data_IF_015085119238
#
_entry.id   IF_015085119238
#
_cell.length_a   1.000
_cell.length_b   1.000
_cell.length_c   1.000
_cell.angle_alpha   90.00
_cell.angle_beta   90.00
_cell.angle_gamma   90.00
#
_symmetry.space_group_name_H-M   'P 1'
#
loop_
_entity.id
_entity.type
_entity.pdbx_description
1 polymer ?
#
# COMPACT_ATOMS: atom_id res chain seq x y z
N UNK A 1 -17.51 6.82 -6.27
CA UNK A 1 -16.40 6.66 -6.02
C UNK A 1 -15.98 5.74 -5.26
N UNK A 2 -15.25 4.92 -4.54
CA UNK A 2 -14.38 4.14 -3.53
C UNK A 2 -13.23 4.98 -3.17
N UNK A 3 -12.69 5.16 -2.21
CA UNK A 3 -11.42 5.30 -1.51
C UNK A 3 -10.50 4.07 -2.24
N UNK A 4 -9.17 5.18 -2.78
CA UNK A 4 -7.78 3.73 -3.33
C UNK A 4 -7.32 3.86 -2.04
N UNK A 5 -7.10 2.56 -2.44
CA UNK A 5 -6.05 2.09 -1.11
C UNK A 5 -4.88 1.75 -1.49
N UNK A 6 -3.63 2.65 -1.14
CA UNK A 6 -2.54 2.43 -1.05
C UNK A 6 -1.36 1.95 -0.29
N UNK A 7 -0.77 0.86 -0.14
CA UNK A 7 0.43 0.22 0.95
C UNK A 7 1.64 0.86 0.67
N UNK A 8 1.84 1.34 2.15
CA UNK A 8 3.58 2.01 1.80
C UNK A 8 4.12 1.03 2.56
N UNK A 9 5.76 0.19 1.97
CA UNK A 9 5.93 -1.28 2.33
C UNK A 9 7.45 -0.19 2.59
N UNK A 10 7.56 0.24 3.64
CA UNK A 10 8.93 1.00 3.86
C UNK A 10 9.80 -0.51 4.17
N UNK A 11 10.86 -1.08 3.55
CA UNK A 11 10.85 -2.56 4.00
C UNK A 11 12.24 -2.00 5.66
N UNK A 12 12.54 -0.88 5.97
CA UNK A 12 13.19 -0.98 7.06
C UNK A 12 13.48 0.13 7.87
N UNK A 13 12.71 1.09 7.30
CA UNK A 13 12.20 2.62 8.00
C UNK A 13 10.98 3.02 9.22
N UNK A 14 11.07 3.23 10.46
CA UNK A 14 10.02 3.91 10.73
C UNK A 14 8.77 4.43 9.49
N UNK A 15 7.78 4.31 9.03
CA UNK A 15 6.91 4.45 8.05
C UNK A 15 6.18 5.82 8.43
N UNK A 16 5.15 5.48 7.42
CA UNK A 16 4.33 6.66 7.76
C UNK A 16 3.92 7.27 9.08
N UNK A 17 3.94 6.45 10.13
CA UNK A 17 3.10 6.28 11.13
C UNK A 17 3.88 7.53 12.30
N UNK A 18 4.94 8.24 11.70
CA UNK A 18 6.51 8.26 12.23
C UNK A 18 6.34 9.94 11.56
N UNK A 19 5.84 10.12 10.69
CA UNK A 19 5.97 11.49 9.64
C UNK A 19 5.23 12.65 11.18
N UNK A 20 6.00 14.15 11.40
CA UNK A 20 5.93 14.56 12.15
C UNK A 20 4.34 15.86 11.37
N UNK A 21 3.95 15.29 10.30
CA UNK A 21 3.12 15.84 9.35
C UNK A 21 2.09 15.04 9.95
N UNK A 22 2.49 13.50 10.27
CA UNK A 22 0.46 13.29 10.86
C UNK A 22 -0.06 13.70 11.85
N UNK A 23 -1.01 14.15 11.95
CA UNK A 23 -1.76 14.81 13.44
C UNK A 23 -2.09 13.55 13.68
N UNK A 24 -2.46 14.09 15.15
CA UNK A 24 -2.52 13.45 16.25
C UNK A 24 -4.64 12.90 15.81
N UNK A 25 -4.59 11.85 16.87
CA UNK A 25 -6.01 11.61 16.35
C UNK A 25 -6.72 12.46 17.48
N UNK A 26 -8.23 12.76 17.63
CA UNK A 26 -8.78 13.19 18.25
C UNK A 26 -9.10 12.74 19.69
N UNK A 27 -9.47 11.43 19.71
CA UNK A 27 -9.23 10.19 20.91
C UNK A 27 -7.59 9.84 20.98
N UNK A 28 -6.59 10.67 21.83
CA UNK A 28 -5.43 10.35 22.10
C UNK A 28 -5.40 8.99 22.97
N UNK A 29 -6.39 8.04 23.09
CA UNK A 29 -5.99 6.55 23.24
C UNK A 29 -6.11 5.99 21.98
N UNK A 30 -6.27 6.36 20.80
CA UNK A 30 -6.30 5.70 19.25
C UNK A 30 -4.99 6.50 18.82
N UNK A 31 -3.68 7.49 19.72
CA UNK A 31 -2.59 7.65 18.71
C UNK A 31 -1.92 6.91 18.53
N UNK A 32 -1.89 5.71 19.55
CA UNK A 32 -0.67 4.26 19.00
C UNK A 32 -1.10 3.68 18.54
N UNK A 33 -2.28 3.50 17.96
CA UNK A 33 -3.08 1.99 17.56
C UNK A 33 -3.08 2.70 15.52
N UNK A 34 -2.89 1.52 15.20
CA UNK A 34 -3.13 1.14 13.93
C UNK A 34 -3.67 -0.37 13.09
N UNK A 35 -2.89 -0.44 11.97
CA UNK A 35 -2.97 -1.63 11.30
C UNK A 35 -2.70 -2.79 12.02
N UNK A 36 -1.61 -3.27 12.87
CA UNK A 36 -0.77 -4.13 13.56
C UNK A 36 -2.30 -4.47 14.81
N UNK A 37 -2.69 -3.66 15.27
CA UNK A 37 -3.31 -3.58 16.52
C UNK A 37 -5.02 -4.51 15.84
N UNK A 38 -5.42 -3.99 15.14
CA UNK A 38 -6.75 -4.33 13.97
C UNK A 38 -6.50 -5.72 13.79
N UNK A 39 -5.40 -6.16 13.24
CA UNK A 39 -4.98 -6.98 13.26
C UNK A 39 -4.66 -8.69 14.03
N UNK A 40 -4.13 -8.08 15.11
CA UNK A 40 -3.98 -8.20 16.45
C UNK A 40 -5.36 -8.93 16.75
N UNK A 41 -6.57 -7.99 16.93
CA UNK A 41 -7.65 -8.21 17.18
C UNK A 41 -8.19 -9.23 17.04
N UNK A 42 -8.27 -9.19 15.36
CA UNK A 42 -8.45 -10.30 14.35
C UNK A 42 -7.83 -11.79 15.18
N UNK A 43 -6.65 -11.63 14.86
CA UNK A 43 -6.05 -13.33 14.81
C UNK A 43 -6.20 -13.38 16.45
N UNK A 44 -7.08 -12.62 17.52
CA UNK A 44 -7.06 -13.13 19.10
C UNK A 44 -8.74 -13.46 19.27
N UNK A 45 -9.54 -12.56 18.52
CA UNK A 45 -11.35 -13.13 18.70
C UNK A 45 -11.66 -14.12 17.46
N UNK A 46 -10.62 -14.36 16.60
CA UNK A 46 -11.21 -15.12 15.65
C UNK A 46 -11.23 -17.04 16.34
N UNK A 47 -12.40 -17.04 15.85
CA UNK A 47 -13.01 -18.63 16.50
C UNK A 47 -13.57 -19.45 14.82
N UNK A 48 -12.39 -20.01 14.31
CA UNK A 48 -12.43 -20.84 13.02
C UNK A 48 -13.33 -21.83 12.76
N UNK A 49 -13.87 -22.53 13.56
CA UNK A 49 -14.92 -23.72 14.42
C UNK A 49 -16.25 -23.04 14.03
N UNK A 50 -16.43 -21.81 14.59
CA UNK A 50 -17.67 -21.20 14.67
C UNK A 50 -18.01 -19.88 13.26
N UNK A 51 -17.01 -19.99 12.36
CA UNK A 51 -16.50 -18.78 11.39
C UNK A 51 -16.47 -17.58 12.14
N UNK A 52 -16.51 -17.30 13.13
CA UNK A 52 -16.50 -15.68 13.74
C UNK A 52 -15.11 -14.92 14.06
N UNK A 53 -15.21 -13.76 13.93
CA UNK A 53 -13.90 -12.97 14.88
C UNK A 53 -14.55 -11.33 14.76
N UNK A 54 -13.46 -10.91 15.92
CA UNK A 54 -14.11 -9.48 16.32
C UNK A 54 -13.84 -8.24 15.06
N UNK A 55 -14.35 -7.25 14.89
CA UNK A 55 -14.02 -6.30 13.89
C UNK A 55 -14.26 -4.74 14.58
N UNK A 56 -13.05 -4.12 14.53
CA UNK A 56 -13.26 -2.66 14.74
C UNK A 56 -13.06 -1.87 12.97
N UNK A 57 -14.09 -1.20 12.95
CA UNK A 57 -13.77 -0.29 12.23
C UNK A 57 -12.75 0.52 11.84
N UNK A 58 -11.97 0.26 10.69
CA UNK A 58 -10.77 0.95 10.40
C UNK A 58 -10.99 2.68 10.04
N UNK A 59 -11.83 2.85 9.96
CA UNK A 59 -12.35 4.51 9.46
C UNK A 59 -12.19 4.77 10.58
N UNK A 60 -12.04 4.39 11.88
CA UNK A 60 -12.34 5.42 13.43
C UNK A 60 -10.90 5.56 13.90
N UNK A 61 -9.57 4.91 12.95
CA UNK A 61 -8.17 4.76 13.20
C UNK A 61 -7.70 5.75 11.96
N UNK A 62 -8.52 6.32 11.62
CA UNK A 62 -7.81 6.75 10.13
C UNK A 62 -7.35 8.58 10.82
N UNK A 63 -6.07 9.14 10.00
CA UNK A 63 -5.58 10.19 10.65
C UNK A 63 -5.28 11.20 9.40
N UNK A 64 -5.66 12.40 9.50
CA UNK A 64 -5.52 13.20 8.47
C UNK A 64 -3.04 13.35 8.57
N UNK A 65 -3.35 13.83 7.20
CA UNK A 65 -2.08 14.31 7.11
C UNK A 65 -2.37 16.15 7.35
N UNK A 66 -1.30 16.39 7.82
CA UNK A 66 -1.19 18.23 7.99
C UNK A 66 -0.90 18.15 6.66
N UNK A 67 -1.53 19.45 5.53
CA UNK A 67 -0.69 20.09 4.68
C UNK A 67 0.12 21.12 5.15
N UNK A 68 0.71 21.10 4.24
CA UNK A 68 1.93 22.44 4.20
C UNK A 68 1.68 23.28 3.29
N UNK A 69 0.31 22.99 2.05
CA UNK A 69 0.11 23.43 1.20
C UNK A 69 -0.62 24.79 1.51
N UNK A 70 -0.63 25.84 1.28
CA UNK A 70 -1.27 26.98 1.32
C UNK A 70 -2.55 27.57 0.64
N UNK A 71 -2.30 26.16 -0.49
CA UNK A 71 -4.00 26.27 -1.62
C UNK A 71 -4.76 25.41 -0.80
N UNK A 72 -4.63 24.09 -0.44
CA UNK A 72 -5.57 23.44 0.11
C UNK A 72 -5.61 22.02 -0.95
N UNK A 73 -4.33 22.15 -1.95
CA UNK A 73 -4.84 21.25 -3.34
C UNK A 73 -4.97 19.88 -2.40
N UNK A 74 -3.57 19.61 -1.12
CA UNK A 74 -3.55 18.31 -0.64
C UNK A 74 -4.28 18.34 0.83
N UNK A 75 -4.88 17.57 0.93
CA UNK A 75 -5.14 17.39 2.90
C UNK A 75 -5.78 18.68 3.49
N UNK A 76 -7.05 18.73 2.98
CA UNK A 76 -8.46 19.99 3.73
C UNK A 76 -9.94 19.00 3.35
N UNK A 77 -10.32 18.81 4.37
CA UNK A 77 -11.66 18.15 4.16
C UNK A 77 -12.11 16.99 3.18
N UNK A 78 -10.77 16.16 2.98
CA UNK A 78 -10.57 15.01 2.64
C UNK A 78 -10.10 14.68 1.10
N UNK A 79 -9.12 14.16 0.72
CA UNK A 79 -8.56 13.62 -0.18
C UNK A 79 -6.97 12.87 0.06
N UNK A 80 -6.35 12.53 1.34
CA UNK A 80 -5.29 11.45 1.71
C UNK A 80 -5.23 11.58 3.49
N UNK A 81 -5.60 10.63 3.10
CA UNK A 81 -5.96 9.55 4.67
C UNK A 81 -4.61 9.08 5.49
N UNK A 82 -4.00 9.03 6.54
CA UNK A 82 -3.39 7.90 6.74
C UNK A 82 -3.73 7.17 7.50
N UNK A 83 -3.82 5.67 7.74
CA UNK A 83 -4.21 4.37 8.08
C UNK A 83 -2.56 4.04 9.15
N UNK A 84 -1.87 4.45 10.20
CA UNK A 84 -0.89 3.82 10.93
C UNK A 84 -0.81 2.54 10.50
N UNK A 85 0.90 1.98 11.04
CA UNK A 85 1.22 1.11 11.75
C UNK A 85 0.23 0.33 12.58
N UNK A 86 0.88 1.28 13.82
CA UNK A 86 0.36 0.89 14.86
C UNK A 86 1.60 0.75 15.80
N UNK A 87 1.66 0.80 17.52
CA UNK A 87 2.98 0.55 17.98
C UNK A 87 3.48 -1.05 17.56
N UNK A 88 4.67 -1.15 17.16
CA UNK A 88 5.46 -2.57 17.21
C UNK A 88 6.07 -3.01 18.18
N UNK A 89 6.04 -2.90 19.43
CA UNK A 89 6.77 -3.29 20.44
C UNK A 89 5.72 -3.45 21.17
N UNK A 90 4.81 -3.78 21.01
CA UNK A 90 3.44 -3.86 22.31
C UNK A 90 2.79 -5.57 21.80
N UNK A 91 2.89 -6.37 22.04
CA UNK A 91 1.43 -7.50 21.52
C UNK A 91 0.93 -7.47 22.58
N UNK A 92 0.70 -6.33 23.34
CA UNK A 92 -0.83 -6.32 24.10
C UNK A 92 -2.06 -6.09 23.03
N UNK A 93 -2.75 -7.18 23.27
CA UNK A 93 -4.10 -7.51 22.64
C UNK A 93 -4.95 -6.35 23.41
N UNK A 94 -4.77 -5.36 22.30
CA UNK A 94 -5.79 -4.22 22.48
C UNK A 94 -7.53 -4.65 22.12
N UNK A 95 -8.12 -5.04 23.19
CA UNK A 95 -9.37 -5.30 23.18
C UNK A 95 -10.11 -3.32 23.01
N UNK A 96 -11.08 -3.52 21.33
CA UNK A 96 -11.86 -2.61 21.55
C UNK A 96 -12.96 -2.67 21.91
N UNK A 97 -13.57 -1.55 22.34
CA UNK A 97 -14.43 -1.58 23.37
C UNK A 97 -16.00 -1.85 22.02
N UNK A 98 -15.56 -0.90 20.84
CA UNK A 98 -16.91 -1.06 20.12
C UNK A 98 -16.68 -1.76 19.10
N UNK A 99 -15.50 -2.94 19.48
CA UNK A 99 -16.26 -4.30 18.30
C UNK A 99 -17.06 -5.13 18.12
N UNK A 100 -17.18 -4.88 16.83
CA UNK A 100 -18.69 -6.37 17.03
C UNK A 100 -18.17 -7.32 16.41
N UNK A 101 -18.77 -8.53 17.09
CA UNK A 101 -18.62 -10.24 16.27
C UNK A 101 -18.98 -10.35 15.15
N UNK A 102 -18.62 -10.52 13.49
CA UNK A 102 -18.90 -10.82 12.91
C UNK A 102 -18.79 -12.80 12.22
N UNK A 103 -19.89 -12.96 11.48
CA UNK A 103 -20.06 -13.88 11.26
C UNK A 103 -19.56 -14.25 9.95
N UNK A 104 -18.02 -15.17 9.22
CA UNK A 104 -17.65 -15.77 8.01
C UNK A 104 -18.86 -16.18 7.38
N UNK A 105 -19.15 -15.79 6.11
CA UNK A 105 -19.98 -16.68 5.17
C UNK A 105 -19.08 -18.44 5.07
N UNK A 106 -19.91 -18.76 4.45
CA UNK A 106 -19.40 -20.38 4.25
C UNK A 106 -18.61 -20.10 3.05
N UNK A 107 -17.76 -20.66 3.12
CA UNK A 107 -16.69 -20.77 2.30
C UNK A 107 -16.59 -20.98 0.90
N UNK A 108 -16.67 -19.49 -0.18
CA UNK A 108 -16.92 -19.46 -1.51
C UNK A 108 -15.70 -18.81 -2.21
N UNK A 109 -15.04 -19.71 -2.42
CA UNK A 109 -13.41 -19.31 -3.31
C UNK A 109 -12.82 -20.50 -3.78
N UNK A 110 -11.31 -19.90 -3.95
CA UNK A 110 -10.09 -21.08 -4.25
C UNK A 110 -10.58 -22.44 -3.93
N UNK A 111 -10.31 -23.38 -5.05
CA UNK A 111 -10.47 -24.76 -4.07
C UNK A 111 -8.91 -25.12 -3.51
N UNK A 112 -7.93 -24.27 -3.22
CA UNK A 112 -6.90 -24.73 -2.45
C UNK A 112 -6.62 -23.45 -0.95
N UNK A 113 -7.72 -22.59 -0.95
CA UNK A 113 -7.58 -21.43 -0.23
C UNK A 113 -7.85 -22.14 1.47
N UNK A 114 -6.91 -21.46 2.55
CA UNK A 114 -7.25 -21.98 4.03
C UNK A 114 -8.27 -21.47 4.68
N UNK A 115 -8.94 -22.13 5.54
CA UNK A 115 -10.27 -21.45 5.70
C UNK A 115 -9.54 -20.51 6.59
N UNK A 116 -8.72 -20.28 7.52
CA UNK A 116 -7.93 -18.83 7.95
C UNK A 116 -7.95 -17.91 6.61
N UNK A 117 -7.26 -18.11 5.61
CA UNK A 117 -6.77 -17.47 4.59
C UNK A 117 -8.32 -16.95 4.23
N UNK A 118 -9.58 -17.46 4.01
CA UNK A 118 -10.83 -17.29 3.73
C UNK A 118 -11.24 -16.38 4.77
N UNK A 119 -11.10 -16.50 5.82
CA UNK A 119 -11.64 -15.95 6.97
C UNK A 119 -10.55 -14.48 7.05
N UNK A 120 -9.50 -14.34 6.90
CA UNK A 120 -8.63 -12.94 6.63
C UNK A 120 -8.97 -12.08 5.13
N UNK A 121 -9.54 -12.97 3.92
CA UNK A 121 -10.03 -12.72 3.01
C UNK A 121 -11.12 -11.77 3.12
N UNK A 122 -11.95 -12.55 4.04
CA UNK A 122 -13.78 -11.52 4.43
C UNK A 122 -13.57 -10.42 5.41
N UNK A 123 -12.55 -10.39 6.46
CA UNK A 123 -11.81 -9.35 7.15
C UNK A 123 -11.70 -8.37 6.35
N UNK A 124 -10.28 -8.32 5.59
CA UNK A 124 -9.91 -7.12 4.58
C UNK A 124 -11.25 -6.59 3.66
N UNK A 125 -12.18 -8.01 3.12
CA UNK A 125 -13.62 -7.22 2.33
C UNK A 125 -14.46 -6.02 3.33
N UNK A 126 -14.00 -7.08 4.72
CA UNK A 126 -15.22 -6.20 5.68
C UNK A 126 -14.35 -4.34 5.81
N UNK A 127 -13.17 -4.27 6.20
CA UNK A 127 -12.23 -3.32 6.00
C UNK A 127 -12.17 -2.61 5.02
N UNK A 128 -12.02 -2.92 3.49
CA UNK A 128 -12.32 -2.13 2.45
C UNK A 128 -14.19 -1.33 2.53
N UNK A 129 -14.71 -2.16 3.17
CA UNK A 129 -16.68 -1.56 2.95
C UNK A 129 -16.85 -0.55 3.91
N UNK A 130 -15.55 -0.88 5.06
CA UNK A 130 -15.87 0.70 6.34
C UNK A 130 -15.13 1.64 5.77
N UNK A 131 -14.03 1.25 4.98
CA UNK A 131 -13.02 2.86 4.27
C UNK A 131 -13.82 3.32 3.13
N UNK A 132 -14.14 2.72 2.55
CA UNK A 132 -15.36 3.22 1.22
C UNK A 132 -16.46 3.94 1.79
N UNK A 133 -17.27 3.22 2.76
CA UNK A 133 -18.40 3.59 3.49
C UNK A 133 -18.04 5.22 4.30
N UNK A 134 -16.91 5.01 4.30
CA UNK A 134 -16.51 6.48 5.22
C UNK A 134 -16.25 7.64 5.02
N UNK A 135 -16.82 8.82 5.35
CA UNK A 135 -17.19 10.26 5.17
C UNK A 135 -16.58 10.62 6.32
N UNK A 136 -15.32 11.89 6.11
CA UNK A 136 -15.43 12.66 7.08
C UNK A 136 -16.31 13.89 7.70
N UNK A 137 -16.42 14.53 8.95
CA UNK A 137 -17.09 15.11 9.06
C UNK A 137 -17.52 16.59 8.29
N UNK A 138 -18.49 16.97 8.08
CA UNK A 138 -18.27 18.15 7.19
C UNK A 138 -17.54 18.16 5.50
N UNK A 139 -17.72 16.90 5.02
CA UNK A 139 -17.31 16.69 3.78
C UNK A 139 -18.35 16.08 2.71
N UNK A 140 -18.33 16.92 1.84
CA UNK A 140 -19.38 16.81 0.38
C UNK A 140 -19.24 15.57 -0.32
N UNK A 141 -18.03 15.04 -0.29
CA UNK A 141 -17.11 13.77 -1.01
C UNK A 141 -16.89 12.91 0.40
N UNK A 142 -16.33 11.72 -0.08
CA UNK A 142 -15.71 11.08 0.20
C UNK A 142 -14.49 11.15 0.24
N UNK A 143 -13.44 9.78 0.59
CA UNK A 143 -11.91 9.69 0.29
C UNK A 143 -11.35 9.57 -0.88
N UNK A 144 -9.88 10.34 -1.15
CA UNK A 144 -10.02 9.32 -2.92
C UNK A 144 -8.62 9.04 -2.49
N UNK A 145 -7.46 8.79 -1.63
CA UNK A 145 -6.89 8.29 -1.46
C UNK A 145 -6.35 7.58 0.47
N UNK A 146 -6.17 6.55 0.91
CA UNK A 146 -5.79 5.80 1.98
C UNK A 146 -4.58 5.24 1.77
N UNK A 147 -3.66 5.57 2.90
CA UNK A 147 -2.19 5.24 2.58
C UNK A 147 -2.14 4.46 3.73
N UNK A 148 -2.11 3.13 3.62
CA UNK A 148 -1.71 1.58 4.93
C UNK A 148 -0.16 1.93 5.28
N UNK A 149 0.41 2.35 6.48
CA UNK A 149 1.37 2.36 6.35
C UNK A 149 1.67 0.68 6.72
N UNK A 150 2.58 -0.30 6.33
CA UNK A 150 3.06 -1.62 6.94
C UNK A 150 4.19 -1.72 7.28
N UNK A 151 4.38 -1.18 8.11
CA UNK A 151 5.81 -1.19 8.92
C UNK A 151 6.19 -2.70 8.98
N UNK A 152 7.85 -2.91 8.74
CA UNK A 152 8.46 -4.31 8.21
C UNK A 152 8.68 -5.04 9.58
N UNK A 153 8.21 -6.04 9.26
CA UNK A 153 8.27 -7.19 10.62
C UNK A 153 7.30 -7.79 10.79
N UNK A 154 6.16 -7.41 9.74
CA UNK A 154 4.56 -8.20 10.54
C UNK A 154 4.91 -9.04 9.31
N UNK A 155 5.06 -10.38 9.32
CA UNK A 155 4.57 -11.14 7.85
C UNK A 155 3.42 -11.40 7.99
N UNK A 156 2.44 -11.34 8.70
CA UNK A 156 1.18 -11.33 8.79
C UNK A 156 0.39 -10.30 8.62
N UNK A 157 0.99 -9.48 8.29
CA UNK A 157 0.38 -7.59 7.79
C UNK A 157 0.54 -7.82 6.71
N UNK A 158 1.55 -8.31 5.77
CA UNK A 158 2.12 -8.54 4.53
C UNK A 158 0.86 -9.22 4.06
N UNK A 159 0.53 -10.35 4.35
CA UNK A 159 -1.12 -11.05 3.39
C UNK A 159 -1.98 -10.29 3.41
N UNK A 160 -2.23 -9.67 4.78
CA UNK A 160 -3.97 -9.31 4.53
C UNK A 160 -3.31 -7.46 4.01
N UNK A 161 -2.27 -6.67 3.95
CA UNK A 161 -2.18 -5.56 3.43
C UNK A 161 -2.17 -5.72 1.98
N UNK A 162 -1.23 -6.62 1.35
CA UNK A 162 -0.83 -6.38 0.45
C UNK A 162 -1.58 -7.35 -0.91
N UNK A 163 -2.00 -8.42 -0.04
CA UNK A 163 -2.93 -9.73 -0.99
C UNK A 163 -4.68 -9.55 -1.17
N UNK A 164 -5.54 -8.43 0.01
CA UNK A 164 -6.21 -8.55 -0.17
C UNK A 164 -7.24 -7.01 -0.30
N UNK A 165 -6.25 -6.02 0.75
CA UNK A 165 -6.93 -4.81 0.68
C UNK A 165 -6.45 -3.41 -0.47
N UNK A 166 -4.98 -3.99 -0.52
CA UNK A 166 -4.31 -2.85 -1.18
C UNK A 166 -5.15 -2.94 -2.58
N UNK A 167 -5.35 -2.18 -3.47
CA UNK A 167 -5.68 -1.50 -4.94
C UNK A 167 -4.03 -1.45 -5.50
N UNK A 168 -3.29 -1.00 -4.45
CA UNK A 168 -1.64 -0.93 -4.88
C UNK A 168 -0.88 -0.79 -4.19
N UNK A 169 0.49 -1.18 -4.15
CA UNK A 169 1.25 -1.31 -3.16
C UNK A 169 2.49 -0.97 -3.60
N UNK A 170 2.97 -0.15 -2.85
CA UNK A 170 4.14 0.66 -3.35
C UNK A 170 5.71 0.18 -2.34
N UNK A 171 6.10 -0.19 -3.14
CA UNK A 171 7.82 -1.14 -2.29
C UNK A 171 8.78 -0.14 -2.30
N UNK A 172 9.08 0.64 -0.93
CA UNK A 172 10.40 1.23 -1.07
C UNK A 172 11.70 0.39 -0.56
N UNK A 173 12.77 0.86 -1.20
CA UNK A 173 14.00 -0.26 -0.95
C UNK A 173 15.08 0.67 -1.58
N UNK A 174 16.01 0.45 -0.11
CA UNK A 174 17.49 0.87 -0.48
C UNK A 174 18.34 -0.05 -1.40
N UNK A 175 19.90 0.93 -1.79
CA UNK A 175 20.40 -0.32 -2.67
C UNK A 175 21.53 -1.43 -1.96
N UNK A 176 21.63 -1.30 -0.91
CA UNK A 176 22.41 -1.92 0.41
C UNK A 176 21.83 -3.93 0.13
N UNK A 177 22.87 -4.71 0.24
CA UNK A 177 22.21 -6.15 0.06
C UNK A 177 21.18 -6.31 0.66
N UNK A 178 21.07 -6.29 2.19
CA UNK A 178 20.32 -6.31 3.33
C UNK A 178 18.85 -5.83 2.26
N UNK A 179 18.36 -4.57 1.82
CA UNK A 179 17.53 -3.90 1.84
C UNK A 179 17.07 -4.87 -0.09
N UNK A 180 18.15 -4.97 -0.82
CA UNK A 180 17.94 -5.99 -1.92
C UNK A 180 17.39 -7.22 -2.00
N UNK A 181 17.98 -7.96 -0.43
CA UNK A 181 17.40 -9.00 0.01
C UNK A 181 15.65 -9.30 0.58
N UNK A 182 15.80 -7.89 1.27
CA UNK A 182 14.61 -7.86 1.92
C UNK A 182 13.59 -7.66 0.67
N UNK A 183 13.67 -6.94 -0.44
CA UNK A 183 12.66 -6.73 -1.86
C UNK A 183 12.56 -8.09 -2.33
N UNK A 184 13.27 -8.57 -2.05
CA UNK A 184 13.20 -10.38 -3.08
C UNK A 184 12.74 -10.78 -2.60
N UNK A 185 12.32 -11.60 -1.26
CA UNK A 185 11.34 -12.03 -0.05
C UNK A 185 10.24 -11.43 0.17
N UNK A 186 10.46 -10.12 -0.03
CA UNK A 186 8.82 -9.53 -0.40
C UNK A 186 8.40 -9.75 -1.66
N UNK A 187 8.87 -9.82 -2.73
CA UNK A 187 8.50 -10.17 -4.10
C UNK A 187 7.96 -11.36 -4.07
N UNK A 188 8.88 -12.77 -3.64
CA UNK A 188 8.47 -13.66 -3.42
C UNK A 188 6.72 -14.76 -2.88
N UNK A 189 6.77 -13.86 -1.86
CA UNK A 189 5.23 -13.61 -1.32
C UNK A 189 4.44 -13.20 -1.59
N UNK A 190 4.66 -12.07 -2.21
CA UNK A 190 3.95 -11.45 -3.17
C UNK A 190 3.24 -11.93 -4.45
N UNK A 191 4.36 -12.52 -5.22
CA UNK A 191 3.80 -13.21 -6.55
C UNK A 191 3.16 -14.52 -6.47
N UNK A 192 3.93 -15.57 -5.16
CA UNK A 192 3.17 -16.77 -5.22
C UNK A 192 1.74 -16.70 -4.81
N UNK A 193 1.04 -15.77 -4.17
CA UNK A 193 -0.26 -15.89 -2.91
C UNK A 193 -1.24 -14.61 -3.70
N UNK A 194 -0.35 -13.42 -4.02
CA UNK A 194 -1.07 -12.32 -3.39
C UNK A 194 -1.44 -11.39 -4.94
N UNK A 195 -0.31 -11.57 -5.82
CA UNK A 195 -0.33 -10.74 -6.96
C UNK A 195 -0.71 -11.70 -8.07
N UNK A 196 -2.18 -11.64 -8.98
CA UNK A 196 -2.30 -12.58 -9.57
C UNK A 196 -1.70 -12.45 -11.06
N UNK A 197 -1.67 -13.37 -11.94
CA UNK A 197 -0.52 -12.86 -13.42
C UNK A 197 -1.49 -12.01 -14.18
N UNK A 198 -0.39 -11.35 -14.79
CA UNK A 198 -1.23 -10.28 -15.62
C UNK A 198 -1.25 -8.79 -14.79
N UNK A 199 -1.21 -8.81 -13.48
CA UNK A 199 -1.16 -7.56 -12.70
C UNK A 199 -0.56 -6.95 -11.87
N UNK A 200 0.57 -7.54 -12.59
CA UNK A 200 2.33 -7.00 -11.74
C UNK A 200 2.49 -5.70 -11.60
N UNK A 201 2.50 -4.95 -13.21
CA UNK A 201 2.94 -3.56 -13.19
C UNK A 201 1.36 -2.85 -13.07
N UNK A 202 0.26 -3.09 -12.74
CA UNK A 202 -1.05 -2.80 -12.28
C UNK A 202 -0.75 -2.76 -10.93
N UNK A 203 -0.29 -3.20 -10.26
CA UNK A 203 -0.55 -3.98 -8.61
C UNK A 203 0.48 -3.35 -8.17
N UNK A 204 1.94 -2.67 -8.30
CA UNK A 204 3.09 -3.10 -7.95
C UNK A 204 4.13 -1.65 -7.97
N UNK A 205 4.26 -1.33 -7.22
CA UNK A 205 5.18 0.10 -8.05
C UNK A 205 6.42 0.29 -6.73
N UNK A 206 7.80 0.00 -7.78
CA UNK A 206 9.09 0.05 -6.93
C UNK A 206 9.64 1.12 -7.07
N UNK A 207 10.34 1.92 -5.57
CA UNK A 207 11.21 3.12 -5.50
C UNK A 207 12.20 2.59 -4.97
N UNK A 208 13.13 2.91 -5.36
CA UNK A 208 14.30 2.75 -4.73
C UNK A 208 15.09 4.24 -4.29
N UNK A 209 15.00 3.91 -2.89
CA UNK A 209 15.58 5.43 -1.90
C UNK A 209 15.77 4.76 -1.12
N UNK A 210 17.06 5.81 -0.45
CA UNK A 210 17.68 6.60 -1.66
C UNK A 210 18.72 6.05 -2.10
N UNK A 211 18.90 6.96 -3.39
CA UNK A 211 19.73 6.68 -4.25
C UNK A 211 20.84 7.82 -4.38
N UNK A 212 22.28 7.73 -4.24
CA UNK A 212 23.03 8.45 -4.05
C UNK A 212 23.02 9.62 -5.51
N UNK A 213 22.95 10.75 -5.00
CA UNK A 213 23.10 11.92 -6.54
C UNK A 213 23.55 11.82 -7.61
N UNK A 214 25.14 11.30 -7.51
CA UNK A 214 26.17 11.15 -8.31
C UNK A 214 25.76 9.26 -8.93
N UNK A 215 24.88 8.92 -8.61
CA UNK A 215 25.02 7.53 -9.37
C UNK A 215 25.61 6.48 -10.17
N UNK A 216 25.21 8.05 -11.41
CA UNK A 216 25.80 7.60 -12.81
C UNK A 216 27.18 7.19 -12.91
N UNK A 217 27.84 8.24 -11.98
CA UNK A 217 29.00 8.29 -11.70
C UNK A 217 29.69 7.50 -11.02
N UNK A 218 29.03 6.39 -10.43
CA UNK A 218 29.69 5.48 -9.65
C UNK A 218 29.21 3.90 -9.84
N UNK A 219 30.46 3.27 -10.34
CA UNK A 219 29.82 2.20 -11.19
C UNK A 219 29.12 1.21 -9.77
N UNK A 220 29.54 0.85 -8.59
CA UNK A 220 28.93 0.29 -7.30
C UNK A 220 27.71 0.46 -6.96
N UNK A 221 27.66 1.79 -7.05
CA UNK A 221 26.16 2.33 -7.06
C UNK A 221 25.18 1.74 -8.21
N UNK A 222 25.88 1.83 -9.78
CA UNK A 222 24.95 1.48 -11.20
C UNK A 222 24.75 -0.03 -10.81
N UNK A 223 25.81 -0.69 -10.57
CA UNK A 223 25.47 -2.11 -10.41
C UNK A 223 24.48 -2.70 -9.26
N UNK A 224 24.45 -1.99 -8.00
CA UNK A 224 23.44 -2.12 -7.43
C UNK A 224 22.07 -1.98 -7.38
N UNK A 225 21.94 -0.89 -7.69
CA UNK A 225 20.67 -0.76 -9.06
C UNK A 225 20.29 -1.56 -9.98
N UNK A 226 21.26 -2.00 -10.60
CA UNK A 226 21.12 -3.06 -11.49
C UNK A 226 20.70 -4.35 -11.27
N UNK A 227 21.45 -4.63 -9.65
CA UNK A 227 20.72 -5.60 -9.39
C UNK A 227 19.48 -5.51 -8.70
N UNK A 228 19.26 -4.91 -7.69
CA UNK A 228 17.51 -4.39 -7.63
C UNK A 228 16.72 -4.69 -8.86
N UNK A 229 16.93 -3.73 -10.12
CA UNK A 229 16.24 -4.25 -11.29
C UNK A 229 16.09 -5.73 -11.46
N UNK A 230 17.48 -6.03 -11.70
CA UNK A 230 16.98 -7.66 -12.17
C UNK A 230 16.49 -8.50 -10.95
N UNK A 231 16.18 -8.41 -9.48
CA UNK A 231 14.94 -9.19 -8.95
C UNK A 231 13.92 -8.43 -9.07
N UNK A 232 13.57 -7.64 -9.66
CA UNK A 232 12.35 -6.67 -9.51
C UNK A 232 11.77 -7.77 -11.08
N UNK A 233 12.87 -7.71 -12.32
CA UNK A 233 12.58 -8.68 -13.15
C UNK A 233 12.31 -9.94 -13.50
N UNK A 234 12.87 -10.26 -12.14
CA UNK A 234 12.63 -12.21 -12.26
C UNK A 234 11.46 -12.84 -11.77
N UNK A 235 10.71 -11.61 -11.04
CA UNK A 235 9.20 -11.76 -10.86
C UNK A 235 7.95 -11.68 -11.91
N UNK A 236 8.28 -11.23 -12.98
CA UNK A 236 7.85 -11.32 -14.38
C UNK A 236 7.39 -12.27 -14.57
N UNK A 237 6.31 -12.86 -14.34
CA UNK A 237 6.12 -14.49 -15.10
C UNK A 237 5.56 -14.23 -16.39
N UNK A 238 5.46 -15.26 -17.02
CA UNK A 238 4.92 -15.67 -18.55
C UNK A 238 3.36 -15.75 -18.88
N UNK A 239 3.00 -15.17 -19.38
CA UNK A 239 1.78 -15.01 -19.82
C UNK A 239 1.28 -16.42 -20.74
N UNK A 240 0.29 -17.17 -20.05
CA UNK A 240 -0.01 -18.28 -20.77
C UNK A 240 -0.59 -17.49 -22.36
N UNK A 241 -0.13 -17.68 -23.48
CA UNK A 241 -0.98 -17.30 -24.77
C UNK A 241 -1.09 -18.03 -26.03
N UNK A 242 -2.09 -18.17 -26.14
CA UNK A 242 -2.38 -18.92 -27.25
C UNK A 242 -2.29 -18.20 -28.78
N UNK A 243 -0.83 -17.81 -28.73
CA UNK A 243 -0.04 -17.16 -29.56
C UNK A 243 0.68 -17.64 -30.76
N UNK A 244 0.17 -17.24 -31.93
CA UNK A 244 0.16 -17.62 -33.16
C UNK A 244 1.46 -17.71 -33.99
N UNK A 245 2.48 -16.89 -32.82
CA UNK A 245 3.73 -16.45 -33.56
C UNK A 245 4.72 -17.09 -32.91
N UNK A 246 4.96 -17.87 -31.23
CA UNK A 246 5.60 -19.10 -31.18
C UNK A 246 6.78 -18.05 -29.67
N UNK A 247 5.93 -16.74 -29.44
CA UNK A 247 7.34 -15.87 -28.79
C UNK A 247 6.46 -16.12 -27.53
N UNK A 248 6.51 -16.64 -26.10
CA UNK A 248 5.93 -16.43 -25.09
C UNK A 248 5.65 -15.06 -24.81
N UNK A 249 4.44 -14.28 -24.61
CA UNK A 249 4.10 -12.85 -23.71
C UNK A 249 4.79 -13.07 -22.57
N UNK A 250 5.32 -11.78 -21.95
CA UNK A 250 6.05 -11.99 -20.52
C UNK A 250 5.01 -10.79 -20.10
N UNK A 251 4.60 -11.01 -18.92
CA UNK A 251 3.65 -9.62 -18.10
C UNK A 251 4.60 -8.18 -18.13
N UNK A 252 4.01 -7.01 -17.71
CA UNK A 252 4.45 -6.15 -18.05
C UNK A 252 5.45 -5.29 -16.44
N UNK A 253 6.46 -4.87 -16.70
CA UNK A 253 7.48 -4.61 -15.52
C UNK A 253 6.06 -3.63 -14.60
N UNK A 254 6.21 -3.78 -13.45
CA UNK A 254 6.13 -2.77 -12.33
C UNK A 254 6.66 -1.24 -13.09
N UNK A 255 6.11 -0.38 -12.55
CA UNK A 255 6.71 1.28 -12.64
C UNK A 255 7.36 1.28 -11.93
N UNK A 256 8.86 2.04 -12.03
CA UNK A 256 10.48 1.91 -11.42
C UNK A 256 11.07 3.35 -11.12
N UNK A 257 11.21 3.60 -9.70
CA UNK A 257 11.58 4.99 -9.85
C UNK A 257 12.77 5.03 -8.85
N UNK A 258 13.63 6.54 -9.09
CA UNK A 258 14.63 6.65 -7.85
C UNK A 258 14.49 7.63 -6.96
N UNK A 259 14.60 7.84 -5.97
CA UNK A 259 14.44 8.74 -4.91
C UNK A 259 15.89 9.27 -4.75
N UNK A 260 16.59 10.30 -5.03
CA UNK A 260 18.00 11.05 -5.01
C UNK A 260 18.09 11.54 -3.68
N UNK A 261 19.25 10.64 -2.90
CA UNK A 261 19.76 11.13 -1.32
C UNK A 261 19.85 12.28 -1.20
N UNK A 262 18.82 12.81 -0.25
CA UNK A 262 18.89 14.40 0.53
C UNK A 262 19.04 14.32 1.65
N UNK A 263 20.28 14.77 1.72
CA UNK A 263 21.32 15.21 3.65
C UNK A 263 19.66 15.64 4.28
N UNK A 264 18.70 16.88 3.95
CA UNK A 264 18.13 17.12 5.03
C UNK A 264 16.96 16.14 5.78
N UNK A 265 16.91 14.84 4.54
CA UNK A 265 15.69 13.71 5.00
C UNK A 265 16.77 12.98 5.76
N UNK A 266 18.00 12.69 6.18
CA UNK A 266 18.95 12.64 6.67
C UNK A 266 19.07 13.09 8.40
N UNK A 267 19.26 14.18 8.50
CA UNK A 267 18.92 15.19 9.61
C UNK A 267 17.90 15.84 10.74
N UNK A 268 16.82 15.59 9.30
CA UNK A 268 15.96 16.86 9.79
C UNK A 268 14.40 16.35 9.43
N UNK A 269 13.46 15.99 11.19
CA UNK A 269 11.96 15.64 11.10
C UNK A 269 11.16 16.89 10.09
N UNK A 270 11.89 18.19 9.50
CA UNK A 270 11.01 18.90 8.82
C UNK A 270 11.12 18.07 7.20
N UNK A 271 9.84 18.08 6.88
CA UNK A 271 9.39 17.37 5.40
C UNK A 271 10.76 18.61 4.62
N UNK A 272 11.00 18.05 3.29
CA UNK A 272 12.03 18.61 2.50
C UNK A 272 11.17 19.93 1.96
N UNK A 273 11.43 21.22 1.87
CA UNK A 273 11.34 22.42 1.18
C UNK A 273 10.82 22.20 -0.05
N UNK A 274 9.24 22.71 -0.81
CA UNK A 274 8.66 22.57 -2.01
C UNK A 274 9.23 23.60 -2.72
N UNK A 275 10.18 24.75 -1.94
CA UNK A 275 10.29 25.97 -3.29
C UNK A 275 11.60 25.68 -4.30
N UNK A 276 10.95 26.47 -5.17
CA UNK A 276 11.59 26.70 -6.28
C UNK A 276 12.73 27.54 -6.01
N UNK A 277 13.98 26.54 -6.25
CA UNK A 277 15.86 27.28 -6.08
C UNK A 277 15.96 27.49 -7.22
N UNK A 278 16.27 29.22 -7.28
CA UNK A 278 16.61 29.67 -8.93
C UNK A 278 15.56 29.41 -10.47
N UNK A 279 14.11 29.15 -9.44
CA UNK A 279 12.99 28.87 -10.69
C UNK A 279 13.35 27.44 -10.90
N UNK A 280 13.54 26.12 -10.03
CA UNK A 280 13.89 25.34 -10.55
C UNK A 280 13.69 24.23 -9.12
N UNK A 281 12.28 23.19 -9.45
CA UNK A 281 12.10 22.81 -8.25
C UNK A 281 13.42 21.42 -7.50
N UNK A 282 13.37 21.07 -6.38
CA UNK A 282 14.59 20.26 -5.73
C UNK A 282 14.01 18.90 -6.38
N UNK A 283 15.38 18.35 -7.34
CA UNK A 283 15.28 16.85 -7.88
C UNK A 283 14.72 15.61 -7.26
N UNK A 284 14.70 15.92 -6.17
CA UNK A 284 13.32 14.95 -5.06
C UNK A 284 12.17 15.26 -5.33
N UNK A 285 12.33 16.99 -5.15
CA UNK A 285 10.37 17.09 -5.48
C UNK A 285 10.07 16.53 -6.97
N UNK A 286 11.01 16.46 -8.11
CA UNK A 286 10.86 16.24 -9.79
C UNK A 286 10.16 14.94 -9.58
N UNK A 287 10.89 13.87 -9.01
CA UNK A 287 10.77 12.43 -8.88
C UNK A 287 9.23 12.22 -8.07
N UNK A 288 9.18 12.81 -7.21
CA UNK A 288 8.18 12.44 -6.03
C UNK A 288 6.72 13.39 -7.32
N UNK A 289 6.86 14.41 -7.81
CA UNK A 289 5.78 14.33 -8.48
C UNK A 289 5.34 13.25 -9.77
N UNK A 290 6.42 12.82 -10.63
CA UNK A 290 6.22 11.49 -11.72
C UNK A 290 5.72 9.88 -10.86
N UNK A 291 6.29 10.08 -9.96
CA UNK A 291 5.50 9.24 -8.44
C UNK A 291 4.07 9.02 -8.85
N UNK A 292 3.57 10.30 -8.42
CA UNK A 292 2.17 10.92 -7.84
C UNK A 292 1.58 10.88 -9.32
N UNK A 293 2.15 11.06 -10.00
CA UNK A 293 1.43 10.87 -11.82
C UNK A 293 0.96 9.86 -12.28
N UNK A 294 2.06 8.84 -12.31
CA UNK A 294 2.03 7.56 -12.08
C UNK A 294 0.99 6.71 -11.77
N UNK A 295 0.34 7.07 -10.34
CA UNK A 295 -0.21 6.67 -9.14
C UNK A 295 -1.72 7.11 -9.87
N UNK A 296 -1.88 8.53 -10.19
CA UNK A 296 -3.26 9.05 -10.82
C UNK A 296 -3.52 8.58 -11.84
N UNK A 297 -2.45 8.04 -13.05
CA UNK A 297 -2.77 7.89 -14.59
C UNK A 297 -3.68 6.45 -14.95
N UNK A 298 -3.03 5.75 -13.84
CA UNK A 298 -3.57 4.16 -13.79
C UNK A 298 -4.80 4.26 -13.15
N UNK A 299 -5.14 4.60 -11.96
CA UNK A 299 -6.37 4.93 -11.41
C UNK A 299 -7.37 5.58 -11.89
N UNK A 300 -6.84 6.26 -13.58
CA UNK A 300 -8.38 6.56 -14.03
C UNK A 300 -8.52 5.51 -15.65
N UNK A 301 -7.15 4.74 -15.40
CA UNK A 301 -7.50 3.16 -16.81
C UNK A 301 -8.02 2.52 -16.00
N UNK A 302 -7.85 2.06 -14.72
CA UNK A 302 -8.53 0.93 -14.04
C UNK A 302 -9.88 0.73 -13.60
N UNK A 303 -10.31 2.16 -13.44
CA UNK A 303 -11.80 2.90 -13.47
C UNK A 303 -13.08 2.53 -14.61
N UNK A 304 -11.97 3.07 -15.88
CA UNK A 304 -12.79 2.57 -17.09
C UNK A 304 -12.25 1.13 -17.54
N UNK A 305 -11.42 0.79 -16.89
CA UNK A 305 -11.50 -1.05 -16.97
C UNK A 305 -12.63 -2.14 -15.89
N UNK A 306 -12.55 -1.39 -15.15
CA UNK A 306 -13.58 -1.96 -14.36
C UNK A 306 -15.24 -1.16 -14.56
N UNK A 307 -15.53 -0.41 -14.96
CA UNK A 307 -16.96 0.34 -15.53
C UNK A 307 -17.05 -1.08 -17.13
N UNK A 308 -15.79 -1.44 -18.02
CA UNK A 308 -15.68 -2.01 -18.94
C UNK A 308 -16.43 -3.33 -18.41
N UNK A 309 -15.97 -3.85 -17.53
CA UNK A 309 -16.12 -5.12 -17.14
C UNK A 309 -17.53 -5.40 -16.34
N UNK A 310 -17.78 -4.46 -15.90
CA UNK A 310 -19.18 -4.35 -15.10
C UNK A 310 -20.27 -4.23 -16.09
N UNK A 311 -20.25 -3.68 -17.28
CA UNK A 311 -21.36 -3.84 -18.09
C UNK A 311 -20.99 -4.75 -19.32
N UNK A 312 -20.29 -5.66 -19.25
CA UNK A 312 -20.31 -6.92 -20.03
C UNK A 312 -21.15 -7.92 -19.23
N UNK A 313 -20.87 -7.54 -17.69
CA UNK A 313 -21.52 -8.76 -17.07
C UNK A 313 -22.58 -8.58 -16.57
N UNK A 314 -23.36 -6.98 -16.93
CA UNK A 314 -24.75 -6.64 -16.73
C UNK A 314 -26.01 -7.65 -18.33
N UNK A 315 -24.62 -7.59 -19.44
CA UNK A 315 -25.66 -7.74 -20.74
C UNK A 315 -25.76 -9.49 -20.76
N UNK A 316 -25.01 -9.97 -20.12
CA UNK A 316 -25.12 -11.88 -19.51
C UNK A 316 -26.42 -12.00 -18.90
N UNK A 317 -26.81 -11.32 -18.05
CA UNK A 317 -28.20 -11.43 -17.62
C UNK A 317 -29.81 -10.99 -17.81
N UNK A 318 -29.54 -10.33 -18.99
CA UNK A 318 -31.11 -10.34 -20.15
C UNK A 318 -31.19 -11.41 -21.07
#
# INVERSE_FOLDING_TARGET
>A
MGARHLVDMDIHAPGISYSPNLRKHPDEKLNELGVGDLLAEFYSSRDLEKGTFNFYPPSKLLRDRKSDDPKGIWGSNGRFLVLPAGKTNQFQIQKFSESRTHKVPPKEGRANESLEEWALRFYAQKFIEDLAAFKPEGADRGVDYVLIDCCPGYLDLVDLTMGYMADRIVLVSGLNHQNIAGLDETLKSLRDENIRLGLYSSKAMIIFSPVPSHFHDQPETREALQRGVDVVKSYCLPLDDDSREGVPRKELFPPMFTLPYTLHLAISDKPLQRDRVLGELPPYWERIYEIVDELDSQSTSDEIRRNLNAACNSEEKH
#
